data_IF_542242833646
#
_entry.id   IF_542242833646
#
_cell.length_a   1.000
_cell.length_b   1.000
_cell.length_c   1.000
_cell.angle_alpha   90.00
_cell.angle_beta   90.00
_cell.angle_gamma   90.00
#
_symmetry.space_group_name_H-M   'P 1'
#
loop_
_entity.id
_entity.type
_entity.pdbx_description
1 polymer ?
#
# COMPACT_ATOMS: atom_id res chain seq x y z
N UNK A 1 20.67 1.85 23.19
CA UNK A 1 19.81 2.69 22.01
C UNK A 1 21.13 3.30 21.15
N UNK A 2 21.57 3.08 20.50
CA UNK A 2 22.37 4.20 19.22
C UNK A 2 22.12 3.86 17.98
N UNK A 3 22.23 4.16 16.87
CA UNK A 3 22.42 3.66 15.80
C UNK A 3 24.39 3.96 15.16
N UNK A 4 24.79 3.14 14.91
CA UNK A 4 26.55 2.96 15.06
C UNK A 4 26.81 2.95 13.49
N UNK A 5 27.08 4.01 12.99
CA UNK A 5 27.13 4.27 11.39
C UNK A 5 28.77 4.56 10.74
N UNK A 6 29.33 3.66 10.31
CA UNK A 6 30.57 3.43 10.12
C UNK A 6 31.19 4.26 8.92
N UNK A 7 32.06 4.59 8.31
CA UNK A 7 32.43 5.68 7.62
C UNK A 7 32.66 5.35 6.26
N UNK A 8 32.11 6.18 5.47
CA UNK A 8 31.58 5.90 3.90
C UNK A 8 30.39 4.82 3.69
N UNK A 9 29.65 5.83 4.63
CA UNK A 9 27.50 5.13 4.71
C UNK A 9 27.24 6.10 4.08
N UNK A 10 26.38 5.87 2.44
CA UNK A 10 25.28 7.02 1.93
C UNK A 10 23.56 6.52 2.44
N UNK A 11 23.23 7.47 3.20
CA UNK A 11 21.98 7.11 3.66
C UNK A 11 21.20 8.01 3.20
N UNK A 12 19.95 7.69 2.51
CA UNK A 12 18.85 8.48 1.82
C UNK A 12 17.74 8.52 2.18
N UNK A 13 16.67 8.96 3.16
CA UNK A 13 15.22 8.59 3.48
C UNK A 13 14.84 7.05 3.75
N UNK A 14 16.09 6.76 4.94
CA UNK A 14 16.07 5.48 5.67
C UNK A 14 15.57 5.68 6.98
N UNK A 15 15.02 4.58 7.76
CA UNK A 15 14.36 4.74 9.16
C UNK A 15 15.05 3.61 9.40
N UNK A 16 15.84 4.01 10.71
CA UNK A 16 16.56 2.79 11.95
C UNK A 16 15.60 2.57 12.99
N UNK A 17 15.75 1.64 13.63
CA UNK A 17 15.38 1.00 15.17
C UNK A 17 16.47 1.45 15.98
N UNK A 18 16.55 0.99 17.06
CA UNK A 18 17.49 0.64 17.64
C UNK A 18 18.53 -0.60 18.10
N UNK A 19 19.68 0.35 18.17
CA UNK A 19 20.78 -0.75 17.74
C UNK A 19 21.16 -1.42 16.54
N UNK A 20 21.21 -0.61 16.01
CA UNK A 20 21.36 -1.00 14.44
C UNK A 20 23.21 -0.58 14.03
N UNK A 21 23.68 -1.47 13.50
CA UNK A 21 25.08 -1.28 13.74
C UNK A 21 25.41 -1.39 11.91
N UNK A 22 26.42 -0.68 11.08
CA UNK A 22 26.46 -0.53 9.99
C UNK A 22 28.13 -0.32 9.96
N UNK A 23 28.49 -1.71 9.10
CA UNK A 23 30.12 -1.72 9.10
C UNK A 23 30.29 -1.41 7.86
N UNK A 24 30.96 -0.14 7.52
CA UNK A 24 31.81 0.36 7.06
C UNK A 24 33.42 0.73 7.30
N UNK A 25 34.36 -0.14 6.82
CA UNK A 25 35.44 0.51 6.95
C UNK A 25 35.93 0.13 5.34
N UNK A 26 37.10 1.40 5.01
CA UNK A 26 37.87 1.30 3.81
C UNK A 26 37.38 2.68 3.43
N UNK A 27 38.08 2.86 1.75
CA UNK A 27 38.33 4.36 1.50
C UNK A 27 36.81 4.54 0.50
N UNK A 28 36.12 4.78 0.31
CA UNK A 28 35.04 5.10 -0.43
C UNK A 28 33.19 5.07 0.02
N UNK A 29 32.71 4.86 -1.10
CA UNK A 29 31.40 4.75 -0.50
C UNK A 29 31.21 3.42 -0.35
N UNK A 30 31.29 2.76 1.31
CA UNK A 30 30.84 1.43 0.84
C UNK A 30 29.59 0.96 1.61
N UNK A 31 29.03 1.25 1.89
CA UNK A 31 27.57 0.84 2.04
C UNK A 31 26.53 1.85 1.36
N UNK A 32 25.29 1.58 0.79
CA UNK A 32 24.73 2.68 0.71
C UNK A 32 23.10 1.96 1.03
N UNK A 33 22.32 2.77 1.61
CA UNK A 33 21.03 2.71 2.15
C UNK A 33 19.99 3.77 1.68
N UNK A 34 18.72 3.69 0.38
CA UNK A 34 18.25 3.99 -0.18
C UNK A 34 16.86 3.89 -0.03
N UNK A 35 15.56 4.40 0.43
CA UNK A 35 14.72 4.00 0.95
C UNK A 35 14.21 2.94 1.74
N UNK A 36 15.21 2.92 2.77
CA UNK A 36 14.67 1.35 3.42
C UNK A 36 14.14 1.78 5.07
N UNK A 37 13.41 1.06 5.14
CA UNK A 37 12.92 0.91 6.75
C UNK A 37 14.19 -0.39 7.14
N UNK A 38 14.61 -0.72 8.64
CA UNK A 38 15.52 -0.79 9.23
C UNK A 38 14.75 -0.97 10.65
N UNK A 39 14.74 -2.41 11.24
CA UNK A 39 14.07 -2.66 12.06
C UNK A 39 14.99 -2.70 13.33
N UNK A 40 15.08 -3.32 14.70
CA UNK A 40 15.87 -3.08 15.85
C UNK A 40 16.64 -4.43 15.86
N UNK A 41 17.72 -4.07 16.63
CA UNK A 41 18.88 -5.05 16.39
C UNK A 41 19.41 -5.97 15.15
N UNK A 42 19.66 -5.15 14.00
CA UNK A 42 20.39 -5.13 13.08
C UNK A 42 21.37 -4.76 12.47
N UNK A 43 22.32 -5.74 12.41
CA UNK A 43 23.95 -5.47 11.66
C UNK A 43 24.13 -5.65 10.30
N UNK A 44 24.57 -4.77 9.52
CA UNK A 44 24.77 -4.38 7.71
C UNK A 44 26.42 -4.56 8.04
N UNK A 45 26.94 -5.42 7.54
CA UNK A 45 28.17 -5.58 6.96
C UNK A 45 28.53 -4.65 5.66
N UNK A 46 29.76 -4.58 5.58
CA UNK A 46 30.61 -3.49 4.30
C UNK A 46 30.17 -3.71 3.20
N UNK A 47 30.65 -3.02 2.44
CA UNK A 47 30.01 -3.51 0.65
C UNK A 47 28.52 -3.60 0.49
N UNK A 48 27.83 -3.03 1.35
CA UNK A 48 26.36 -3.50 1.18
C UNK A 48 25.57 -2.41 0.76
N UNK A 49 24.73 -2.59 -0.32
CA UNK A 49 23.93 -1.93 -1.32
C UNK A 49 22.43 -2.25 -1.15
N UNK A 50 21.67 -1.86 -0.17
CA UNK A 50 20.06 -1.88 0.04
C UNK A 50 19.52 -0.73 -0.14
N UNK A 51 18.34 -1.43 -1.24
CA UNK A 51 17.72 -0.24 -2.17
C UNK A 51 15.69 -0.67 -1.99
N UNK A 52 14.75 0.29 -1.34
CA UNK A 52 13.46 0.26 -1.33
C UNK A 52 13.26 -0.71 -0.61
N UNK A 53 14.05 -1.70 0.18
CA UNK A 53 13.35 -3.15 0.88
C UNK A 53 13.22 -2.74 2.86
N UNK A 54 12.35 -3.80 3.27
CA UNK A 54 11.80 -3.84 4.48
C UNK A 54 12.93 -4.73 5.15
N UNK A 55 13.44 -4.55 6.13
CA UNK A 55 14.41 -5.11 7.38
C UNK A 55 13.97 -5.30 8.63
N UNK A 56 13.45 -6.31 8.85
CA UNK A 56 12.65 -6.66 10.38
C UNK A 56 13.93 -6.72 11.56
N UNK A 57 13.08 -7.00 12.64
CA UNK A 57 14.16 -7.17 13.94
C UNK A 57 15.07 -8.02 13.76
N UNK A 58 16.40 -7.96 14.41
CA UNK A 58 17.18 -9.25 14.71
C UNK A 58 18.03 -9.60 13.59
N UNK A 59 18.58 -8.67 12.66
CA UNK A 59 18.29 -9.82 11.25
C UNK A 59 20.48 -9.04 10.83
N UNK A 60 21.21 -9.92 10.38
CA UNK A 60 22.08 -10.16 10.08
C UNK A 60 22.52 -10.00 8.66
N UNK A 61 22.84 -9.48 8.14
CA UNK A 61 23.79 -9.20 6.85
C UNK A 61 24.77 -9.48 6.69
N UNK A 62 25.35 -10.16 5.83
CA UNK A 62 27.17 -10.32 5.64
C UNK A 62 27.37 -9.13 4.82
N UNK A 63 28.67 -9.48 4.48
CA UNK A 63 29.54 -8.47 3.78
C UNK A 63 29.09 -8.77 2.12
N UNK A 64 29.55 -7.57 1.14
CA UNK A 64 28.95 -7.82 -0.29
C UNK A 64 27.88 -8.05 -0.55
N UNK A 65 26.88 -7.60 0.17
CA UNK A 65 25.44 -8.14 -0.16
C UNK A 65 24.54 -6.75 -1.49
N UNK A 66 24.17 -7.16 -2.07
CA UNK A 66 23.16 -6.50 -2.88
C UNK A 66 21.38 -7.01 -2.36
N UNK A 67 20.99 -6.10 -1.60
CA UNK A 67 19.23 -6.35 -1.55
C UNK A 67 18.68 -4.97 -2.95
N UNK A 68 18.15 -5.32 -3.25
CA UNK A 68 17.35 -4.74 -4.23
C UNK A 68 15.69 -4.07 -3.94
N UNK A 69 15.15 -3.49 -4.41
CA UNK A 69 13.52 -3.51 -4.17
C UNK A 69 12.74 -4.09 -4.01
N UNK A 70 11.54 -4.18 -2.95
CA UNK A 70 10.62 -4.77 -2.73
C UNK A 70 10.96 -6.67 -2.06
N UNK A 71 12.36 -6.28 -1.38
CA UNK A 71 12.95 -7.59 -0.60
C UNK A 71 12.36 -6.87 1.35
N UNK A 72 11.63 -8.46 1.46
CA UNK A 72 11.34 -8.45 2.85
C UNK A 72 11.89 -8.90 3.31
N UNK A 73 12.95 -9.03 4.28
CA UNK A 73 13.96 -10.36 5.39
C UNK A 73 12.89 -9.90 6.41
N UNK A 74 12.31 -11.21 6.76
CA UNK A 74 11.73 -11.31 8.23
C UNK A 74 12.55 -11.30 9.60
N UNK A 75 12.32 -11.41 10.60
CA UNK A 75 12.47 -11.45 11.99
C UNK A 75 13.62 -12.57 12.17
N UNK A 76 14.87 -12.51 12.50
CA UNK A 76 16.13 -13.19 13.13
C UNK A 76 16.51 -14.34 11.96
N UNK A 77 16.50 -13.38 10.25
CA UNK A 77 17.15 -14.02 8.88
C UNK A 77 18.74 -13.48 8.94
N UNK A 78 19.53 -14.54 9.06
CA UNK A 78 20.90 -14.19 8.45
C UNK A 78 21.48 -14.29 7.17
N UNK A 79 21.51 -13.04 6.48
CA UNK A 79 22.13 -13.40 4.84
C UNK A 79 23.29 -13.35 4.72
N UNK A 80 24.34 -14.27 4.15
CA UNK A 80 25.34 -14.69 4.21
C UNK A 80 26.54 -13.60 3.15
N UNK A 81 27.34 -13.44 2.98
CA UNK A 81 28.40 -12.83 2.16
C UNK A 81 28.25 -13.03 0.89
N UNK A 82 28.19 -12.19 0.04
CA UNK A 82 28.13 -11.84 -1.39
C UNK A 82 27.01 -12.49 -1.96
N UNK A 83 25.86 -12.14 -1.04
CA UNK A 83 24.40 -12.39 -1.06
C UNK A 83 23.91 -11.81 -2.03
N UNK A 84 23.06 -11.75 -3.17
CA UNK A 84 22.34 -10.95 -4.45
C UNK A 84 21.05 -11.44 -4.60
N UNK A 85 20.21 -10.48 -3.68
CA UNK A 85 18.85 -10.65 -3.63
C UNK A 85 17.91 -9.78 -4.73
N UNK A 86 16.88 -11.00 -5.10
CA UNK A 86 16.64 -10.06 -6.48
C UNK A 86 14.98 -9.26 -5.82
N UNK A 87 14.83 -8.19 -7.00
CA UNK A 87 13.62 -7.67 -6.72
C UNK A 87 12.12 -8.92 -6.17
N UNK A 88 11.81 -8.55 -5.34
CA UNK A 88 9.95 -8.96 -4.60
C UNK A 88 10.87 -10.33 -4.33
N UNK A 89 11.72 -10.54 -3.47
CA UNK A 89 11.96 -11.60 -2.25
C UNK A 89 11.57 -11.58 -1.49
N UNK A 90 10.92 -12.61 -0.54
CA UNK A 90 10.71 -12.51 0.73
C UNK A 90 11.15 -13.76 1.52
N UNK A 91 12.09 -13.24 2.49
CA UNK A 91 13.07 -13.98 3.07
C UNK A 91 12.88 -14.34 4.22
N UNK A 92 12.65 -15.53 5.18
CA UNK A 92 11.99 -15.75 6.46
C UNK A 92 12.53 -17.32 7.24
N UNK A 93 12.96 -17.32 8.43
CA UNK A 93 14.03 -18.22 9.33
C UNK A 93 12.88 -19.34 9.34
N UNK A 94 11.60 -19.17 9.36
CA UNK A 94 10.99 -20.50 9.32
C UNK A 94 9.77 -20.58 8.23
N UNK A 95 9.50 -21.37 7.07
CA UNK A 95 8.25 -21.15 6.74
C UNK A 95 7.15 -21.33 6.92
N UNK A 96 5.90 -20.40 6.98
CA UNK A 96 4.77 -20.76 7.95
C UNK A 96 3.92 -21.24 7.54
N UNK A 97 3.37 -22.31 7.94
CA UNK A 97 2.27 -23.13 7.91
C UNK A 97 1.01 -23.40 6.85
N UNK A 98 0.92 -22.12 6.07
CA UNK A 98 0.07 -21.78 5.55
C UNK A 98 -0.02 -22.02 3.74
N UNK A 99 -1.17 -22.68 3.73
CA UNK A 99 -0.90 -23.53 2.08
C UNK A 99 -0.09 -22.76 0.83
N UNK A 100 -0.65 -20.93 1.07
CA UNK A 100 -0.44 -20.13 0.69
C UNK A 100 1.40 -19.65 0.22
N UNK A 101 2.20 -20.25 1.02
CA UNK A 101 3.46 -19.94 0.44
C UNK A 101 3.99 -21.17 -0.23
N UNK A 102 5.02 -20.75 -1.18
CA UNK A 102 6.05 -21.80 -1.81
C UNK A 102 7.68 -21.38 -1.42
N UNK A 103 8.10 -22.25 -1.11
CA UNK A 103 9.51 -22.44 -1.16
C UNK A 103 10.65 -22.15 -2.57
N UNK A 104 10.97 -21.38 -2.74
CA UNK A 104 12.14 -20.82 -3.81
C UNK A 104 13.32 -21.68 -4.24
N UNK A 105 13.84 -21.35 -2.51
CA UNK A 105 15.18 -21.42 -2.15
C UNK A 105 15.24 -22.10 -0.34
N UNK A 106 15.93 -23.48 -0.30
CA UNK A 106 16.68 -23.64 0.99
C UNK A 106 17.64 -23.06 1.22
N UNK A 107 17.72 -22.16 2.19
CA UNK A 107 19.50 -21.61 2.27
C UNK A 107 19.61 -22.09 3.83
N UNK A 108 20.85 -22.51 4.44
CA UNK A 108 21.27 -23.06 5.71
C UNK A 108 20.45 -21.99 6.67
N UNK A 109 20.49 -20.76 6.61
CA UNK A 109 20.16 -19.62 7.42
C UNK A 109 18.38 -19.05 7.30
N UNK A 110 17.85 -19.17 6.11
CA UNK A 110 16.52 -18.75 5.58
C UNK A 110 16.14 -19.49 4.58
N UNK A 111 14.77 -19.38 4.98
CA UNK A 111 14.13 -19.62 3.50
C UNK A 111 14.14 -18.71 2.45
N UNK A 112 14.18 -18.61 1.23
CA UNK A 112 13.54 -17.72 0.34
C UNK A 112 12.39 -18.56 -0.15
N UNK A 113 10.97 -17.70 0.05
CA UNK A 113 9.66 -17.93 0.05
C UNK A 113 9.14 -17.06 -1.22
N UNK A 114 7.91 -17.28 -1.79
CA UNK A 114 6.99 -16.77 -2.24
C UNK A 114 5.50 -17.29 -2.09
N UNK A 115 4.75 -16.33 -2.67
CA UNK A 115 3.31 -17.00 -2.60
C UNK A 115 2.94 -17.89 -3.58
N UNK A 116 2.61 -18.94 -3.62
CA UNK A 116 1.99 -19.96 -4.42
C UNK A 116 0.99 -19.11 -5.89
N UNK A 117 -0.01 -18.56 -4.81
CA UNK A 117 -1.00 -17.78 -5.92
C UNK A 117 -0.13 -16.41 -6.42
N UNK A 118 -0.10 -15.86 -7.11
CA UNK A 118 0.58 -14.82 -8.10
C UNK A 118 -0.01 -13.37 -7.37
N UNK A 119 -0.39 -13.54 -6.12
CA UNK A 119 -0.43 -12.49 -5.25
C UNK A 119 0.90 -12.13 -3.90
N UNK A 120 1.55 -11.89 -4.70
CA UNK A 120 3.12 -11.33 -4.35
C UNK A 120 2.97 -10.96 -3.51
N UNK A 121 3.67 -10.82 -2.19
CA UNK A 121 4.16 -10.57 -0.63
C UNK A 121 3.35 -8.80 -0.72
N UNK A 122 4.29 -8.37 -1.95
CA UNK A 122 4.03 -6.40 -2.07
C UNK A 122 2.90 -6.17 -2.32
N UNK A 123 1.93 -7.21 -2.95
CA UNK A 123 0.41 -7.08 -3.21
C UNK A 123 -0.61 -7.25 -2.19
N UNK A 124 -0.54 -7.48 -0.95
CA UNK A 124 -1.41 -7.77 0.07
C UNK A 124 -0.52 -6.58 1.23
N UNK A 125 0.39 -5.79 0.95
CA UNK A 125 1.06 -4.46 1.65
C UNK A 125 1.01 -3.43 0.29
N UNK A 126 -0.02 -3.36 -0.16
CA UNK A 126 -0.36 -2.12 -0.63
C UNK A 126 0.60 -1.45 -1.42
N UNK A 127 1.32 -2.24 -2.03
CA UNK A 127 3.18 -1.30 -3.20
C UNK A 127 2.75 -2.31 -3.99
N UNK A 128 2.68 -3.49 -4.22
CA UNK A 128 3.44 -3.74 -6.10
C UNK A 128 1.96 -4.62 -6.30
N UNK A 129 0.92 -4.38 -6.92
CA UNK A 129 -0.28 -5.10 -8.07
C UNK A 129 0.30 -5.58 -9.28
N UNK A 130 1.29 -4.84 -9.76
CA UNK A 130 1.99 -4.14 -11.04
C UNK A 130 2.69 -4.77 -11.85
N UNK A 131 3.59 -5.55 -11.37
CA UNK A 131 4.75 -6.35 -12.12
C UNK A 131 4.70 -7.72 -13.21
N UNK A 132 3.98 -8.20 -12.84
CA UNK A 132 3.65 -9.78 -13.58
C UNK A 132 2.93 -9.39 -14.88
N UNK A 133 3.54 -8.77 -15.67
CA UNK A 133 3.06 -9.31 -17.28
C UNK A 133 4.60 -8.39 -17.66
N UNK A 134 5.86 -9.08 -17.62
CA UNK A 134 6.41 -9.13 -19.35
C UNK A 134 7.51 -9.83 -19.15
N UNK A 135 7.64 -11.22 -18.94
CA UNK A 135 8.93 -11.79 -19.64
C UNK A 135 8.41 -13.29 -20.14
N UNK A 136 7.80 -12.97 -21.58
CA UNK A 136 8.58 -14.16 -22.14
C UNK A 136 9.09 -13.13 -23.70
N UNK A 137 10.50 -14.37 -23.57
CA UNK A 137 11.31 -14.60 -24.79
C UNK A 137 11.75 -13.21 -25.59
N UNK A 138 13.27 -12.81 -25.41
CA UNK A 138 13.94 -13.05 -26.34
C UNK A 138 15.46 -12.95 -25.94
N UNK A 139 16.16 -13.43 -26.52
CA UNK A 139 17.91 -13.46 -26.48
C UNK A 139 18.77 -12.38 -26.43
N UNK A 140 19.76 -13.17 -26.00
CA UNK A 140 21.11 -12.56 -25.71
C UNK A 140 21.33 -11.08 -27.20
N UNK A 141 22.03 -10.19 -26.77
CA UNK A 141 23.91 -9.92 -26.84
C UNK A 141 24.15 -8.79 -26.43
N UNK A 142 25.39 -8.41 -26.36
CA UNK A 142 25.97 -7.82 -25.42
C UNK A 142 26.37 -6.43 -25.87
N UNK A 143 26.55 -5.38 -25.37
CA UNK A 143 27.50 -4.26 -25.65
C UNK A 143 27.59 -3.03 -24.59
N UNK A 144 28.77 -2.85 -24.22
CA UNK A 144 28.91 -1.96 -23.11
C UNK A 144 28.79 -0.17 -23.67
N UNK A 145 28.11 0.78 -22.96
CA UNK A 145 28.68 1.79 -22.95
C UNK A 145 27.88 2.17 -21.77
N UNK A 146 28.85 2.86 -20.37
CA UNK A 146 28.55 4.29 -19.42
C UNK A 146 28.16 5.19 -20.26
N UNK A 147 26.96 5.65 -20.08
CA UNK A 147 27.06 7.31 -19.90
C UNK A 147 25.23 7.72 -19.78
N UNK A 148 25.47 8.51 -18.41
CA UNK A 148 24.49 8.96 -18.37
C UNK A 148 22.81 8.53 -18.20
N UNK A 149 22.35 7.92 -17.12
CA UNK A 149 20.91 7.55 -16.58
C UNK A 149 21.23 8.97 -15.98
N UNK A 150 20.15 9.94 -16.49
CA UNK A 150 19.36 10.86 -15.70
C UNK A 150 18.31 9.66 -15.00
N UNK A 151 18.43 9.73 -13.52
CA UNK A 151 17.17 8.95 -12.81
C UNK A 151 16.15 9.59 -13.07
N UNK A 152 14.90 9.52 -14.00
CA UNK A 152 13.75 9.33 -14.43
C UNK A 152 13.47 8.44 -12.83
N UNK A 153 12.58 9.06 -11.76
CA UNK A 153 11.53 8.98 -11.11
C UNK A 153 10.56 8.13 -11.81
N UNK A 154 10.98 7.04 -12.03
CA UNK A 154 9.69 5.87 -12.34
C UNK A 154 9.02 5.72 -12.17
N UNK A 155 7.94 7.08 -12.21
CA UNK A 155 6.03 6.96 -11.31
C UNK A 155 5.43 5.02 -11.86
N UNK A 156 5.67 4.70 -11.07
CA UNK A 156 4.46 3.49 -11.10
C UNK A 156 3.40 3.59 -11.90
N UNK A 157 2.60 2.73 -12.54
CA UNK A 157 1.37 3.16 -13.31
C UNK A 157 0.33 3.46 -12.39
N UNK A 158 0.28 2.69 -11.40
CA UNK A 158 -0.67 3.33 -10.45
C UNK A 158 -0.49 4.63 -9.91
N UNK A 159 0.94 5.17 -9.63
CA UNK A 159 1.02 6.58 -8.99
C UNK A 159 0.52 7.41 -10.44
N UNK A 160 0.86 7.20 -11.85
CA UNK A 160 0.32 7.63 -12.53
C UNK A 160 -1.31 7.97 -12.85
N UNK A 161 -1.46 6.68 -12.34
CA UNK A 161 -3.06 6.77 -12.62
C UNK A 161 -3.82 7.49 -10.99
N UNK A 162 -3.22 7.85 -10.50
CA UNK A 162 -3.72 8.25 -8.62
C UNK A 162 -3.70 9.52 -9.27
N UNK A 163 -2.25 10.07 -10.12
CA UNK A 163 -2.13 11.41 -10.15
C UNK A 163 -2.94 11.82 -11.20
N UNK A 164 -3.31 11.65 -12.44
CA UNK A 164 -4.35 11.18 -13.32
C UNK A 164 -5.92 11.65 -12.81
N UNK A 165 -6.23 10.93 -12.15
CA UNK A 165 -7.70 10.86 -11.16
C UNK A 165 -7.37 12.11 -10.48
N UNK A 166 -6.52 12.16 -9.75
CA UNK A 166 -6.65 13.52 -8.37
C UNK A 166 -6.47 14.53 -9.33
N UNK A 167 -5.34 15.05 -10.49
CA UNK A 167 -5.55 15.58 -11.66
C UNK A 167 -7.27 16.06 -11.94
N UNK A 168 -7.58 15.38 -12.37
CA UNK A 168 -9.09 15.02 -12.55
C UNK A 168 -10.30 15.70 -12.54
N UNK A 169 -10.30 15.02 -10.66
CA UNK A 169 -11.20 15.52 -9.72
C UNK A 169 -10.63 16.89 -8.98
N UNK A 170 -9.74 17.31 -9.12
CA UNK A 170 -9.18 18.83 -8.73
C UNK A 170 -9.53 19.81 -9.84
N UNK A 171 -9.85 19.57 -10.41
CA UNK A 171 -10.31 20.17 -11.49
C UNK A 171 -11.87 20.86 -12.10
N UNK A 172 -12.53 19.13 -11.51
CA UNK A 172 -13.89 18.78 -11.31
C UNK A 172 -14.57 19.83 -10.38
N UNK A 173 -13.95 19.64 -9.02
CA UNK A 173 -14.46 20.65 -8.50
C UNK A 173 -14.08 22.13 -8.05
N UNK A 174 -13.37 22.29 -8.84
CA UNK A 174 -12.82 24.16 -9.31
C UNK A 174 -14.17 24.90 -10.30
N UNK A 175 -14.22 23.94 -11.39
CA UNK A 175 -15.36 24.81 -12.58
C UNK A 175 -16.29 24.81 -12.09
N UNK A 176 -17.15 24.53 -10.26
CA UNK A 176 -18.67 23.91 -9.83
C UNK A 176 -19.70 24.94 -10.52
N UNK A 177 -19.99 25.24 -11.57
CA UNK A 177 -21.35 25.91 -12.02
C UNK A 177 -22.31 25.19 -12.53
N UNK A 178 -21.88 23.52 -12.97
CA UNK A 178 -22.97 22.94 -13.41
C UNK A 178 -22.49 21.12 -13.21
N UNK A 179 -23.49 20.66 -12.46
CA UNK A 179 -23.18 19.19 -11.97
C UNK A 179 -23.17 17.92 -13.02
N UNK A 180 -24.28 17.90 -13.39
CA UNK A 180 -24.58 16.95 -14.14
C UNK A 180 -23.61 16.22 -15.21
N UNK A 181 -23.24 16.96 -15.98
CA UNK A 181 -22.69 16.98 -17.28
C UNK A 181 -21.30 16.87 -16.77
N UNK A 182 -20.69 16.89 -15.79
CA UNK A 182 -19.32 16.73 -15.07
C UNK A 182 -18.73 15.70 -14.52
N UNK A 183 -19.57 14.99 -13.69
CA UNK A 183 -19.73 13.89 -13.31
C UNK A 183 -19.67 12.89 -14.25
N UNK A 184 -20.46 12.92 -15.20
CA UNK A 184 -20.42 11.57 -16.49
C UNK A 184 -18.86 12.21 -17.08
N UNK A 185 -18.33 13.20 -17.31
CA UNK A 185 -17.41 13.80 -18.10
C UNK A 185 -16.03 12.97 -16.74
N UNK A 186 -15.40 12.94 -15.79
CA UNK A 186 -15.18 12.82 -14.20
C UNK A 186 -14.98 10.97 -14.87
N UNK A 187 -16.31 10.53 -15.24
CA UNK A 187 -16.37 9.22 -14.99
C UNK A 187 -15.37 8.69 -16.55
N UNK A 188 -16.14 9.26 -17.71
CA UNK A 188 -15.05 9.02 -18.48
C UNK A 188 -13.49 9.10 -18.63
N UNK A 189 -12.92 10.02 -17.99
CA UNK A 189 -11.82 10.81 -17.70
C UNK A 189 -10.99 9.44 -16.66
N UNK A 190 -11.83 8.77 -15.90
CA UNK A 190 -11.35 7.96 -14.97
C UNK A 190 -10.93 6.43 -15.46
N UNK A 191 -12.36 6.20 -16.59
CA UNK A 191 -12.17 5.00 -17.51
C UNK A 191 -11.14 5.11 -18.43
N UNK A 192 -10.96 6.24 -18.80
CA UNK A 192 -9.73 6.44 -19.91
C UNK A 192 -8.23 6.35 -19.36
N UNK A 193 -7.88 6.48 -18.43
CA UNK A 193 -7.59 6.66 -17.55
C UNK A 193 -7.03 4.97 -16.85
N UNK A 194 -7.71 4.74 -16.20
CA UNK A 194 -8.16 3.04 -15.92
C UNK A 194 -7.37 2.21 -17.21
N UNK A 195 -7.68 2.68 -18.53
CA UNK A 195 -7.58 1.45 -19.60
C UNK A 195 -6.19 1.67 -20.11
N UNK A 196 -5.58 3.42 -20.22
CA UNK A 196 -4.15 3.40 -20.01
C UNK A 196 -3.25 2.63 -19.19
N UNK A 197 -3.52 2.95 -18.04
CA UNK A 197 -2.98 2.15 -17.03
C UNK A 197 -3.09 0.88 -17.18
N UNK A 198 -3.76 0.12 -17.14
CA UNK A 198 -4.50 -0.97 -17.01
C UNK A 198 -4.63 -1.73 -15.65
N UNK A 199 -5.44 -0.59 -15.06
CA UNK A 199 -6.00 -1.04 -13.81
C UNK A 199 -7.26 -1.71 -13.62
N UNK A 200 -6.95 -2.74 -12.40
CA UNK A 200 -8.07 -3.27 -12.00
C UNK A 200 -9.48 -2.64 -11.25
N UNK A 201 -10.65 -2.50 -11.39
CA UNK A 201 -11.57 -2.56 -10.73
C UNK A 201 -11.59 -1.73 -9.46
N UNK A 202 -11.13 -2.78 -8.58
CA UNK A 202 -10.47 -2.97 -7.09
C UNK A 202 -9.52 -2.16 -7.08
N UNK A 203 -8.34 -1.86 -8.27
CA UNK A 203 -7.76 -0.37 -7.42
C UNK A 203 -7.85 0.62 -7.94
N UNK A 204 -8.59 0.47 -8.81
CA UNK A 204 -9.38 2.11 -9.63
C UNK A 204 -10.58 2.70 -8.41
N UNK A 205 -11.69 1.46 -7.67
CA UNK A 205 -12.02 1.51 -6.41
C UNK A 205 -11.50 2.63 -5.20
N UNK A 206 -10.21 2.12 -5.18
CA UNK A 206 -9.44 2.35 -4.09
C UNK A 206 -8.70 3.52 -4.38
N UNK A 207 -8.17 3.95 -5.16
CA UNK A 207 -7.12 4.87 -5.99
C UNK A 207 -8.30 6.42 -6.26
N UNK A 208 -9.45 6.06 -6.82
CA UNK A 208 -10.81 7.15 -6.69
C UNK A 208 -10.94 8.12 -5.37
N UNK A 209 -11.00 6.56 -4.39
CA UNK A 209 -11.41 7.19 -3.06
C UNK A 209 -10.22 7.79 -1.83
N UNK A 210 -9.10 7.30 -2.42
CA UNK A 210 -8.08 8.21 -1.87
C UNK A 210 -8.06 9.56 -2.37
N UNK A 211 -8.27 9.42 -3.63
CA UNK A 211 -7.76 10.85 -4.46
C UNK A 211 -8.68 11.87 -3.88
N UNK A 212 -10.21 11.40 -3.77
CA UNK A 212 -11.35 12.25 -3.36
C UNK A 212 -10.87 12.69 -1.89
N UNK A 213 -10.45 12.19 -1.23
CA UNK A 213 -10.19 12.35 0.47
C UNK A 213 -9.10 13.48 0.06
N UNK A 214 -8.32 13.41 -0.12
CA UNK A 214 -7.08 14.23 -0.63
C UNK A 214 -7.64 16.02 -1.19
N UNK A 215 -8.82 16.00 -1.82
CA UNK A 215 -9.15 17.15 -2.36
C UNK A 215 -9.20 18.29 -0.94
N UNK A 216 -8.37 19.13 -1.32
CA UNK A 216 -8.56 20.69 -0.63
C UNK A 216 -10.23 20.73 -0.31
N UNK A 217 -11.50 20.37 -0.69
CA UNK A 217 -12.29 20.75 0.18
C UNK A 217 -12.28 19.51 0.99
N UNK A 218 -12.00 18.47 1.23
CA UNK A 218 -12.08 17.09 1.94
C UNK A 218 -11.57 17.44 3.67
N UNK A 219 -11.39 18.35 4.34
CA UNK A 219 -10.90 18.99 5.02
C UNK A 219 -11.92 18.75 6.45
N UNK A 220 -12.90 19.35 6.41
CA UNK A 220 -14.41 18.76 7.45
C UNK A 220 -15.14 17.89 6.61
N UNK A 221 -16.33 17.71 7.98
CA UNK A 221 -17.20 16.67 7.51
C UNK A 221 -18.57 16.96 6.82
N UNK A 222 -18.57 18.29 6.68
CA UNK A 222 -19.98 18.98 6.51
C UNK A 222 -19.26 19.02 4.67
N UNK A 223 -18.21 19.09 4.35
CA UNK A 223 -18.35 19.53 2.96
C UNK A 223 -17.88 18.02 2.03
N UNK A 224 -17.26 17.08 3.20
CA UNK A 224 -16.91 15.90 2.61
C UNK A 224 -18.06 15.43 2.13
N UNK A 225 -19.80 15.90 3.40
CA UNK A 225 -20.79 14.78 2.79
C UNK A 225 -21.35 15.70 1.82
N UNK A 226 -21.21 17.41 1.52
CA UNK A 226 -22.04 17.94 0.10
C UNK A 226 -20.94 17.23 -0.77
N UNK A 227 -19.96 16.97 -1.05
CA UNK A 227 -19.06 17.05 -2.03
C UNK A 227 -19.23 15.28 -2.16
N UNK A 228 -19.77 14.41 -1.32
CA UNK A 228 -20.00 13.06 -1.69
C UNK A 228 -21.85 12.69 -2.51
N UNK A 229 -22.52 14.04 -2.18
CA UNK A 229 -23.45 14.17 -2.54
C UNK A 229 -23.97 14.41 -4.19
N UNK A 230 -23.03 15.61 -4.25
CA UNK A 230 -22.69 16.22 -5.56
C UNK A 230 -22.19 14.90 -6.44
N UNK A 231 -21.36 14.13 -6.19
CA UNK A 231 -20.62 13.08 -6.66
C UNK A 231 -20.93 11.78 -6.71
N UNK A 232 -22.44 11.62 -6.13
CA UNK A 232 -23.12 10.79 -6.14
C UNK A 232 -23.04 9.49 -7.45
N UNK A 233 -23.18 10.33 -8.46
CA UNK A 233 -23.57 9.33 -9.57
C UNK A 233 -21.80 8.40 -9.68
N UNK A 234 -20.85 9.46 -9.62
CA UNK A 234 -19.37 9.04 -10.02
C UNK A 234 -19.15 7.36 -8.75
N UNK A 235 -19.51 7.60 -7.34
CA UNK A 235 -19.93 6.81 -6.63
C UNK A 235 -20.37 5.59 -6.87
N UNK A 236 -22.15 5.42 -6.89
CA UNK A 236 -22.67 4.80 -7.28
C UNK A 236 -21.44 3.59 -8.51
N UNK A 237 -21.21 4.83 -9.97
CA UNK A 237 -20.88 4.05 -10.87
C UNK A 237 -19.44 3.13 -10.39
N UNK A 238 -18.83 3.46 -9.59
CA UNK A 238 -17.45 2.51 -8.63
C UNK A 238 -17.80 1.61 -7.79
N UNK A 239 -18.96 1.73 -7.01
CA UNK A 239 -18.86 1.28 -5.39
C UNK A 239 -20.20 0.32 -5.78
N UNK A 240 -21.14 0.31 -6.69
CA UNK A 240 -21.76 -1.13 -6.62
C UNK A 240 -21.53 -2.34 -6.33
N UNK A 241 -20.24 -2.43 -6.77
CA UNK A 241 -19.54 -4.27 -6.71
C UNK A 241 -19.13 -4.01 -4.90
N UNK A 242 -19.65 -4.82 -4.65
CA UNK A 242 -19.45 -5.43 -2.63
C UNK A 242 -17.84 -5.19 -2.88
N UNK A 243 -16.81 -6.21 -3.37
CA UNK A 243 -15.33 -5.76 -3.50
C UNK A 243 -14.61 -4.36 -3.34
N UNK A 244 -15.94 -3.55 -4.41
CA UNK A 244 -15.05 -1.90 -3.95
C UNK A 244 -15.39 -1.31 -3.01
N UNK A 245 -17.11 -1.53 -2.57
CA UNK A 245 -17.09 -0.80 -1.02
C UNK A 245 -16.23 -0.96 -0.02
N UNK A 246 -15.19 -2.32 0.01
CA UNK A 246 -14.07 -2.80 0.88
C UNK A 246 -12.87 -2.11 0.45
N UNK A 247 -12.80 -2.01 -1.20
CA UNK A 247 -11.47 -0.78 -1.12
C UNK A 247 -11.73 0.03 -0.98
N UNK A 248 -13.13 1.10 -1.29
CA UNK A 248 -13.48 2.40 -0.04
C UNK A 248 -13.06 2.51 0.98
N UNK A 249 -13.29 1.06 1.95
CA UNK A 249 -13.25 1.61 2.83
C UNK A 249 -11.50 0.74 3.72
N UNK A 250 -11.13 0.66 3.09
CA UNK A 250 -9.40 0.68 3.11
C UNK A 250 -8.51 1.84 2.46
N UNK A 251 -9.50 2.60 1.76
CA UNK A 251 -9.20 4.08 1.14
C UNK A 251 -8.93 4.61 2.33
N UNK A 252 -10.14 4.63 2.94
CA UNK A 252 -10.51 5.39 4.49
C UNK A 252 -9.66 5.27 5.64
N UNK A 253 -9.51 3.95 5.49
CA UNK A 253 -8.26 3.43 6.50
C UNK A 253 -6.79 3.88 6.23
N UNK A 254 -6.41 4.02 4.90
CA UNK A 254 -5.09 4.24 4.80
C UNK A 254 -4.87 5.68 5.11
N UNK A 255 -5.77 6.20 4.03
CA UNK A 255 -5.78 7.89 4.41
C UNK A 255 -5.69 8.38 5.95
N UNK A 256 -6.47 8.05 6.56
CA UNK A 256 -6.41 7.85 8.44
C UNK A 256 -5.40 7.53 9.09
N UNK A 257 -4.31 6.81 8.53
CA UNK A 257 -3.07 6.46 8.86
C UNK A 257 -1.84 7.93 9.13
N UNK A 258 -2.17 8.86 7.90
CA UNK A 258 -0.97 10.46 7.91
C UNK A 258 -2.14 11.42 8.49
N UNK A 259 -3.54 11.31 8.69
CA UNK A 259 -4.04 12.25 8.18
C UNK A 259 -5.39 12.47 10.07
N UNK A 260 -5.08 12.72 11.16
CA UNK A 260 -5.43 12.50 12.42
C UNK A 260 -7.04 13.30 12.07
N UNK A 261 -7.14 14.30 11.53
CA UNK A 261 -8.74 15.39 10.94
C UNK A 261 -9.61 14.31 10.57
N UNK A 262 -9.07 13.70 9.34
CA UNK A 262 -10.11 12.76 9.17
C UNK A 262 -10.61 11.82 9.81
N UNK A 263 -8.83 10.89 10.35
CA UNK A 263 -9.62 9.96 11.54
C UNK A 263 -10.90 10.13 12.70
N UNK A 264 -10.40 11.54 13.05
CA UNK A 264 -11.52 12.25 14.28
C UNK A 264 -12.92 11.87 13.98
N UNK A 265 -13.11 11.94 12.28
CA UNK A 265 -14.63 12.03 11.87
C UNK A 265 -15.14 10.78 10.80
N UNK A 266 -13.81 9.88 10.58
CA UNK A 266 -14.06 8.30 9.76
C UNK A 266 -15.42 7.61 10.16
N UNK A 267 -15.84 7.61 11.26
CA UNK A 267 -16.96 6.91 12.07
C UNK A 267 -18.06 7.59 11.00
N UNK A 268 -18.39 8.95 11.17
CA UNK A 268 -19.63 9.72 10.38
C UNK A 268 -19.42 9.90 8.81
N UNK A 269 -18.36 9.80 8.37
CA UNK A 269 -17.89 9.17 6.70
C UNK A 269 -18.66 7.85 6.50
N UNK A 270 -17.88 6.80 7.16
CA UNK A 270 -18.69 5.57 7.15
C UNK A 270 -20.22 5.59 7.28
N UNK A 271 -20.95 6.04 8.41
CA UNK A 271 -22.58 6.12 8.93
C UNK A 271 -22.99 7.15 7.14
N UNK A 272 -22.33 8.47 6.62
CA UNK A 272 -23.16 8.52 5.99
C UNK A 272 -23.06 8.35 4.68
N UNK A 273 -21.79 7.30 4.03
CA UNK A 273 -22.47 6.22 2.93
C UNK A 273 -22.97 5.24 3.14
N UNK A 274 -23.05 4.92 4.27
CA UNK A 274 -24.27 3.59 4.20
C UNK A 274 -25.83 4.45 4.46
N UNK A 275 -26.06 5.49 5.25
CA UNK A 275 -27.42 5.98 5.31
C UNK A 275 -28.10 6.91 4.65
N UNK A 276 -27.20 7.88 4.35
CA UNK A 276 -27.30 9.16 3.03
C UNK A 276 -26.83 9.34 1.78
N UNK A 277 -26.12 8.02 1.76
CA UNK A 277 -25.52 7.94 0.08
C UNK A 277 -25.80 6.45 -0.44
N UNK A 278 -26.77 5.65 0.46
CA UNK A 278 -26.57 4.14 -0.32
C UNK A 278 -25.26 3.66 -1.00
N UNK A 279 -24.31 3.72 -0.64
CA UNK A 279 -22.76 3.02 -1.19
C UNK A 279 -22.49 2.33 -0.47
N UNK A 280 -22.56 1.99 0.04
CA UNK A 280 -21.83 0.97 1.45
C UNK A 280 -23.03 0.18 1.71
N UNK A 281 -22.94 -1.36 1.94
CA UNK A 281 -24.02 -1.97 2.46
C UNK A 281 -23.22 -2.58 3.44
N UNK A 282 -24.22 -3.31 4.31
CA UNK A 282 -23.98 -3.60 5.60
C UNK A 282 -22.89 -4.67 5.78
N UNK A 283 -22.99 -6.08 4.90
CA UNK A 283 -22.27 -6.76 4.85
C UNK A 283 -20.36 -6.35 4.27
N UNK A 284 -20.33 -5.25 4.16
CA UNK A 284 -19.10 -4.63 3.10
C UNK A 284 -18.57 -3.99 4.72
N UNK A 285 -19.29 -2.88 5.27
CA UNK A 285 -18.61 -2.70 6.42
C UNK A 285 -18.27 -4.14 7.08
N UNK A 286 -19.24 -4.93 7.70
CA UNK A 286 -18.81 -6.00 8.86
C UNK A 286 -17.16 -6.93 7.55
N UNK A 287 -17.70 -7.06 6.86
CA UNK A 287 -16.41 -7.93 6.08
C UNK A 287 -15.10 -7.24 6.43
N UNK A 288 -15.26 -5.47 6.16
CA UNK A 288 -14.08 -4.99 6.17
C UNK A 288 -13.61 -4.68 7.83
N UNK A 289 -15.11 -4.78 8.54
CA UNK A 289 -14.36 -4.58 10.47
C UNK A 289 -13.80 -5.94 10.80
N UNK A 290 -14.03 -7.00 10.23
CA UNK A 290 -13.62 -8.04 10.66
C UNK A 290 -11.86 -8.57 10.30
N UNK A 291 -11.65 -7.37 9.38
CA UNK A 291 -10.45 -7.89 8.93
C UNK A 291 -9.13 -6.68 9.40
N UNK A 292 -10.04 -5.98 10.60
CA UNK A 292 -9.44 -4.61 11.43
C UNK A 292 -8.41 -5.40 12.40
N UNK A 293 -7.34 -4.99 12.77
CA UNK A 293 -7.11 -5.45 14.31
C UNK A 293 -7.44 -5.41 15.38
N UNK A 294 -8.82 -5.73 16.64
CA UNK A 294 -8.92 -5.58 17.34
C UNK A 294 -8.50 -4.40 18.16
N UNK A 295 -7.06 -4.79 18.17
CA UNK A 295 -6.09 -3.41 19.63
C UNK A 295 -6.08 -1.97 18.42
N UNK A 296 -6.09 -2.34 17.11
CA UNK A 296 -6.49 -1.18 16.45
C UNK A 296 -7.22 -0.18 16.81
N UNK A 297 -6.66 1.39 16.48
CA UNK A 297 -7.28 2.46 16.95
C UNK A 297 -8.26 2.97 15.68
N UNK A 298 -8.68 2.28 14.77
CA UNK A 298 -9.90 2.34 13.77
C UNK A 298 -10.53 1.32 14.48
N UNK A 299 -10.78 0.33 14.72
CA UNK A 299 -11.21 -0.88 15.30
C UNK A 299 -12.29 -0.08 16.63
N UNK A 300 -11.78 0.39 17.22
CA UNK A 300 -12.19 1.04 18.03
C UNK A 300 -12.82 2.46 17.85
N UNK A 301 -12.82 3.35 16.51
CA UNK A 301 -13.43 4.06 15.98
C UNK A 301 -14.56 3.77 15.70
N UNK A 302 -14.79 2.15 15.09
CA UNK A 302 -15.92 1.93 14.03
C UNK A 302 -16.52 1.10 15.16
N UNK A 303 -16.47 0.70 16.04
CA UNK A 303 -17.04 -0.33 16.42
C UNK A 303 -18.70 0.18 17.05
N UNK A 304 -19.04 1.81 17.58
CA UNK A 304 -20.11 2.16 17.72
C UNK A 304 -21.34 2.17 16.78
N UNK A 305 -20.28 2.04 14.88
CA UNK A 305 -21.37 1.97 14.00
C UNK A 305 -21.77 0.13 14.00
N UNK A 306 -20.47 -0.80 14.54
CA UNK A 306 -21.18 -2.14 14.16
C UNK A 306 -22.28 -2.85 15.02
N UNK A 307 -22.17 -1.84 16.41
CA UNK A 307 -22.81 -2.43 17.45
C UNK A 307 -24.31 -2.05 17.08
N UNK A 308 -24.50 -0.21 16.19
CA UNK A 308 -25.99 -0.11 15.75
C UNK A 308 -26.08 -0.76 14.69
N UNK A 309 -25.49 -1.18 13.73
CA UNK A 309 -26.07 -1.92 12.33
C UNK A 309 -26.47 -3.06 13.15
N UNK A 310 -25.83 -4.05 13.97
CA UNK A 310 -26.26 -5.27 14.67
C UNK A 310 -27.60 -5.56 15.27
N UNK A 311 -27.45 -4.22 16.01
CA UNK A 311 -29.45 -3.76 16.92
C UNK A 311 -30.36 -3.65 15.64
N UNK A 312 -30.02 -3.01 14.74
CA UNK A 312 -31.40 -2.49 13.96
C UNK A 312 -31.50 -3.53 13.18
N UNK A 313 -30.51 -4.83 12.77
CA UNK A 313 -31.07 -5.82 12.20
C UNK A 313 -31.56 -7.09 12.87
N UNK A 314 -31.20 -6.97 13.97
CA UNK A 314 -32.03 -8.05 14.91
C UNK A 314 -33.62 -7.67 15.06
N UNK A 315 -33.82 -6.07 15.09
CA UNK A 315 -34.94 -5.61 15.79
C UNK A 315 -36.44 -5.90 14.32
N UNK A 316 -35.43 -5.82 13.16
CA UNK A 316 -36.11 -6.64 11.88
C UNK A 316 -37.05 -8.17 12.10
N UNK A 317 -35.67 -8.72 12.21
CA UNK A 317 -36.07 -9.97 12.23
C UNK A 317 -37.29 -10.75 13.85
N UNK A 318 -37.42 -9.82 14.65
CA UNK A 318 -38.24 -9.76 15.87
C UNK A 318 -39.32 -9.61 15.17
N UNK A 319 -40.01 -8.28 13.94
CA UNK A 319 -40.45 -7.85 13.70
C UNK A 319 -42.06 -8.53 12.14
N UNK A 320 -41.22 -9.67 11.63
CA UNK A 320 -41.72 -10.75 10.88
C UNK A 320 -41.75 -11.66 11.22
N UNK A 321 -42.02 -11.93 12.83
CA UNK A 321 -42.07 -13.59 13.71
C UNK A 321 -44.25 -12.84 13.89
N UNK A 322 -43.80 -11.90 14.40
CA UNK A 322 -45.55 -11.69 14.97
C UNK A 322 -46.62 -11.27 13.86
#
# INVERSE_FOLDING_TARGET
MGVTVGNGCKIENASFGKNVEIEAFGLGDNVSIKNVRVGDNVIIGNNCRLRSCFIDDNIIIGHDCTVLAKTFIGEGVVIPNNSNLIDGGILVKDVPEEEDYGVDAERDSHYEVRFKHRTGFWKNSNLERRRARTYSNADHACDQTLDKLEVENEETDVMRFFNEVFDSMSQAVENMDSAEHRTSNLILEINSSKLAYNMTMEDVAKNVFLAFLKLECCSELAQIKTLMQDWHHVFTNYYTPHKNQIQLLLALEEHCQTHPEIFKIANHIVHHLYSDCDILQEEAIFEWFKSLNTDSAMYAKIKPIIDWLEQSSDEEEESDKE
#
